data_IF_768770886288
#
_entry.id   IF_768770886288
#
_cell.length_a   1.000
_cell.length_b   1.000
_cell.length_c   1.000
_cell.angle_alpha   90.00
_cell.angle_beta   90.00
_cell.angle_gamma   90.00
#
_symmetry.space_group_name_H-M   'P 1'
#
loop_
_entity.id
_entity.type
_entity.pdbx_description
1 polymer ?
#
# COMPACT_ATOMS: atom_id res chain seq x y z
N UNK A 1 -12.68 0.32 -7.89
CA UNK A 1 -10.80 1.09 -6.68
C UNK A 1 -10.15 0.22 -7.23
N UNK A 2 -8.98 1.23 -7.53
CA UNK A 2 -7.81 0.46 -8.35
C UNK A 2 -6.86 -0.05 -7.33
N UNK A 3 -7.25 -1.37 -6.67
CA UNK A 3 -6.60 -2.12 -5.45
C UNK A 3 -5.83 -3.44 -6.66
N UNK A 4 -4.41 -2.92 -7.36
CA UNK A 4 -3.95 -3.54 -7.80
C UNK A 4 -2.93 -5.01 -6.66
N UNK A 5 -1.97 -4.85 -7.15
CA UNK A 5 -0.85 -5.57 -5.86
C UNK A 5 0.18 -5.00 -4.43
N UNK A 6 0.59 -5.50 -3.59
CA UNK A 6 1.67 -5.34 -2.98
C UNK A 6 2.57 -5.88 -3.00
N UNK A 7 3.67 -5.71 -3.47
CA UNK A 7 4.95 -5.97 -3.55
C UNK A 7 5.85 -7.18 -2.64
N UNK A 8 6.58 -8.54 -3.04
CA UNK A 8 7.11 -8.69 -2.17
C UNK A 8 8.32 -7.83 -1.64
N UNK A 9 7.64 -7.67 0.30
CA UNK A 9 9.16 -6.24 0.68
C UNK A 9 8.03 -5.63 1.13
N UNK A 10 7.26 -5.08 0.32
CA UNK A 10 6.14 -3.94 1.57
C UNK A 10 5.95 -3.74 2.72
N UNK A 11 6.48 -3.00 3.42
CA UNK A 11 6.68 -3.18 4.88
C UNK A 11 7.35 -3.69 5.77
N UNK A 12 8.31 -4.55 4.73
CA UNK A 12 8.91 -5.67 5.86
C UNK A 12 10.12 -5.64 6.19
N UNK A 13 10.41 -6.06 7.46
CA UNK A 13 11.69 -6.02 7.67
C UNK A 13 12.88 -6.41 7.20
N UNK A 14 12.69 -7.51 6.38
CA UNK A 14 13.91 -8.36 5.68
C UNK A 14 14.30 -7.14 4.56
N UNK A 15 13.30 -6.65 3.91
CA UNK A 15 13.62 -5.29 2.96
C UNK A 15 13.70 -4.16 3.37
N UNK A 16 14.40 -4.05 4.84
CA UNK A 16 14.51 -2.45 5.59
C UNK A 16 12.89 -1.72 6.00
N UNK A 17 12.10 -2.46 5.68
CA UNK A 17 10.59 -1.84 6.75
C UNK A 17 10.54 -1.79 8.20
N UNK A 18 9.59 -1.50 8.55
CA UNK A 18 9.02 -1.41 9.99
C UNK A 18 7.31 -2.06 9.80
N UNK A 19 7.19 -2.28 9.12
CA UNK A 19 5.94 -1.82 8.86
C UNK A 19 5.51 -0.95 7.73
N UNK A 20 4.39 -0.67 6.89
CA UNK A 20 4.02 0.50 5.86
C UNK A 20 2.36 0.30 6.09
N UNK A 21 2.15 2.19 6.38
CA UNK A 21 0.65 2.64 5.72
C UNK A 21 0.06 1.82 4.39
N UNK A 22 -0.75 1.34 4.05
CA UNK A 22 -1.73 1.51 2.92
C UNK A 22 -2.28 2.56 2.60
N UNK A 23 -2.47 3.21 1.40
CA UNK A 23 -2.89 4.41 0.68
C UNK A 23 -4.06 3.17 0.25
N UNK A 24 -5.48 3.68 0.17
CA UNK A 24 -6.64 3.11 -0.17
C UNK A 24 -7.53 4.22 -1.29
N UNK A 25 -7.46 4.54 -1.80
CA UNK A 25 -8.48 5.05 -2.79
C UNK A 25 -9.99 4.67 -2.15
N UNK A 26 -11.01 5.32 -1.77
CA UNK A 26 -12.16 4.99 -0.96
C UNK A 26 -13.29 5.98 -2.10
N UNK A 27 -14.55 5.19 -2.44
CA UNK A 27 -15.57 5.86 -3.54
C UNK A 27 -16.59 5.61 -2.40
N UNK A 28 -17.70 6.02 -2.05
CA UNK A 28 -19.03 6.10 -2.17
C UNK A 28 -19.58 5.96 -3.47
N UNK A 29 -20.69 4.94 -3.68
CA UNK A 29 -21.33 4.73 -4.83
C UNK A 29 -22.88 4.62 -4.15
N UNK A 30 -23.49 5.59 -5.01
CA UNK A 30 -25.05 5.48 -5.07
C UNK A 30 -25.96 6.50 -3.92
N UNK A 31 -25.07 6.34 -2.23
CA UNK A 31 -25.76 7.46 -1.45
C UNK A 31 -25.08 7.97 -0.60
N UNK A 32 -25.04 8.99 0.25
CA UNK A 32 -23.98 9.48 1.10
C UNK A 32 -23.49 8.76 2.50
N UNK A 33 -22.29 8.16 2.41
CA UNK A 33 -21.88 7.09 3.40
C UNK A 33 -20.86 7.94 4.08
N UNK A 34 -20.59 7.82 5.80
CA UNK A 34 -20.41 8.42 6.61
C UNK A 34 -18.99 7.30 7.13
N UNK A 35 -17.84 7.54 7.14
CA UNK A 35 -16.80 6.58 7.18
C UNK A 35 -15.77 7.12 8.53
N UNK A 36 -15.79 6.18 9.28
CA UNK A 36 -15.66 6.43 10.68
C UNK A 36 -13.83 5.52 11.14
N UNK A 37 -13.57 6.17 12.06
CA UNK A 37 -12.18 5.55 12.45
C UNK A 37 -11.92 4.26 13.07
N UNK A 38 -11.85 3.25 12.28
CA UNK A 38 -10.86 1.77 12.77
C UNK A 38 -12.34 0.90 12.06
N UNK A 39 -13.14 1.95 11.16
CA UNK A 39 -14.02 0.91 10.05
C UNK A 39 -13.30 0.12 9.44
N UNK A 40 -13.57 -1.55 8.91
CA UNK A 40 -13.01 -2.52 8.05
C UNK A 40 -13.52 -1.64 6.88
N UNK A 41 -12.55 -1.41 6.06
CA UNK A 41 -12.58 -0.55 4.80
C UNK A 41 -12.33 -1.98 3.39
N UNK A 42 -12.05 -3.03 4.00
CA UNK A 42 -11.10 -4.04 3.39
C UNK A 42 -10.57 -5.57 3.77
N UNK A 43 -10.07 -5.89 2.88
CA UNK A 43 -9.03 -7.56 3.48
C UNK A 43 -7.34 -7.14 2.52
N UNK A 44 -6.86 -7.34 3.03
CA UNK A 44 -5.51 -8.00 2.41
C UNK A 44 -5.18 -9.42 2.28
N UNK A 45 -5.63 -9.75 1.18
CA UNK A 45 -5.05 -11.19 0.63
C UNK A 45 -3.66 -11.15 0.53
N UNK A 46 -3.24 -12.72 1.13
CA UNK A 46 -1.65 -13.07 0.58
C UNK A 46 -1.30 -14.18 -0.64
N UNK A 47 -1.17 -14.33 -1.44
CA UNK A 47 -0.82 -14.77 -2.02
C UNK A 47 0.73 -15.66 -2.16
N UNK A 48 0.85 -16.78 -2.73
CA UNK A 48 2.67 -17.15 -2.21
C UNK A 48 3.06 -17.10 -3.38
N UNK A 49 3.78 -16.71 -4.04
CA UNK A 49 4.99 -16.71 -5.00
C UNK A 49 5.42 -18.18 -5.98
N UNK A 50 5.51 -18.02 -6.75
CA UNK A 50 6.23 -19.19 -7.32
C UNK A 50 7.19 -19.53 -6.93
N UNK A 51 7.94 -18.62 -7.25
CA UNK A 51 9.70 -18.50 -6.67
C UNK A 51 9.72 -17.01 -5.86
N UNK A 52 11.08 -17.75 -4.60
CA UNK A 52 11.66 -16.15 -4.23
C UNK A 52 11.95 -15.03 -5.42
N UNK A 53 11.42 -13.70 -4.95
CA UNK A 53 12.05 -12.46 -5.66
C UNK A 53 13.43 -12.46 -5.68
N UNK A 54 13.63 -11.76 -6.74
CA UNK A 54 15.44 -11.55 -7.40
C UNK A 54 15.13 -10.13 -6.27
N UNK A 55 14.07 -9.20 -6.67
CA UNK A 55 14.47 -8.18 -5.84
C UNK A 55 13.03 -8.02 -4.91
N UNK A 56 13.46 -7.47 -4.49
CA UNK A 56 12.12 -6.81 -3.21
C UNK A 56 11.65 -4.96 -3.39
N UNK A 57 10.93 -5.29 -2.88
CA UNK A 57 10.13 -3.48 -2.75
C UNK A 57 10.73 -2.88 -1.61
N UNK A 58 11.45 -1.42 -1.44
CA UNK A 58 11.74 -1.14 -0.53
C UNK A 58 13.71 -1.19 -0.77
N UNK A 59 13.92 -2.08 -0.89
CA UNK A 59 15.56 -2.31 -0.18
C UNK A 59 15.99 -2.45 -1.66
N UNK A 60 15.76 -3.02 -3.09
CA UNK A 60 16.53 -3.29 -4.09
C UNK A 60 15.60 -2.30 -5.00
N UNK A 61 14.44 -1.47 -5.22
CA UNK A 61 13.87 -0.66 -5.76
C UNK A 61 13.65 0.46 -5.23
N UNK A 62 14.09 1.16 -5.58
CA UNK A 62 13.87 2.93 -5.13
C UNK A 62 12.10 3.07 -4.89
N UNK A 63 11.93 2.97 -3.82
CA UNK A 63 10.51 2.76 -3.09
C UNK A 63 10.00 4.40 -2.73
N UNK A 64 8.65 4.38 -3.82
CA UNK A 64 7.96 5.54 -3.38
C UNK A 64 7.30 5.60 -1.82
N UNK A 65 6.73 4.34 -1.85
CA UNK A 65 6.18 4.21 -0.50
C UNK A 65 6.38 3.36 0.74
N UNK A 66 7.56 2.38 0.93
CA UNK A 66 8.40 2.31 1.48
C UNK A 66 8.79 3.07 2.78
N UNK A 67 8.33 2.87 3.95
CA UNK A 67 8.58 3.50 5.36
C UNK A 67 8.59 4.90 5.07
N UNK A 68 7.16 5.66 4.42
CA UNK A 68 6.87 6.74 4.89
C UNK A 68 5.38 6.84 5.37
N UNK A 69 5.24 7.91 5.74
CA UNK A 69 3.77 8.68 6.42
C UNK A 69 2.88 8.48 5.32
N UNK A 70 1.95 9.25 5.23
CA UNK A 70 0.42 9.10 4.50
C UNK A 70 0.87 9.87 3.04
N UNK A 71 1.17 9.46 2.04
CA UNK A 71 2.35 10.24 0.65
C UNK A 71 1.17 10.73 -0.41
N UNK A 72 0.70 11.95 -0.48
CA UNK A 72 -0.19 12.00 -1.88
C UNK A 72 0.70 10.95 -3.15
N UNK A 73 -0.30 10.68 -3.98
CA UNK A 73 0.24 10.32 -5.46
C UNK A 73 1.48 11.16 -6.06
N UNK A 74 2.25 10.15 -6.73
CA UNK A 74 3.23 10.99 -7.42
C UNK A 74 2.95 12.03 -8.52
N UNK A 75 1.74 11.92 -8.77
CA UNK A 75 0.97 12.59 -9.99
C UNK A 75 0.22 13.99 -9.32
N UNK A 76 0.03 14.37 -8.08
CA UNK A 76 -0.10 15.27 -7.09
C UNK A 76 0.87 16.72 -7.06
N UNK A 77 1.24 17.64 -7.28
CA UNK A 77 2.15 18.51 -7.12
C UNK A 77 1.56 19.20 -5.77
N UNK A 78 2.74 19.49 -4.90
CA UNK A 78 2.70 20.36 -3.51
C UNK A 78 2.76 21.45 -4.03
N UNK A 79 1.96 22.39 -3.41
CA UNK A 79 1.12 23.95 -3.91
C UNK A 79 2.60 24.28 -2.95
#
# INVERSE_FOLDING_TARGET
>A
HYAGFFDPGFGHSAAGGAGSRAVLEVRSHEIPFILEHGQTVGRLVYERMLERPRFLYGRDIGSHYQAQGLKLSKHFRTG
#
